data_IF_828650056419
#
_entry.id   IF_828650056419
#
_cell.length_a   1.000
_cell.length_b   1.000
_cell.length_c   1.000
_cell.angle_alpha   90.00
_cell.angle_beta   90.00
_cell.angle_gamma   90.00
#
_symmetry.space_group_name_H-M   'P 1'
#
loop_
_entity.id
_entity.type
_entity.pdbx_description
1 polymer ?
#
# COMPACT_ATOMS: atom_id res chain seq x y z
N UNK A 1 -36.03 -47.96 -49.16
CA UNK A 1 -35.94 -46.38 -48.97
C UNK A 1 -36.66 -46.12 -47.79
N UNK A 2 -35.21 -46.10 -46.98
CA UNK A 2 -35.13 -45.28 -45.50
C UNK A 2 -33.94 -44.34 -45.15
N UNK A 3 -34.18 -42.91 -45.67
CA UNK A 3 -33.29 -41.80 -45.04
C UNK A 3 -33.65 -41.46 -43.84
N UNK A 4 -32.26 -41.62 -42.99
CA UNK A 4 -32.14 -41.19 -41.83
C UNK A 4 -31.62 -40.16 -42.07
N UNK A 5 -32.69 -38.91 -41.38
CA UNK A 5 -32.06 -37.40 -40.98
C UNK A 5 -32.06 -37.09 -40.06
N UNK A 6 -30.40 -37.30 -40.23
CA UNK A 6 -29.66 -36.67 -39.01
C UNK A 6 -29.74 -34.99 -38.71
N UNK A 7 -29.77 -34.81 -37.37
CA UNK A 7 -30.51 -33.87 -37.01
C UNK A 7 -28.99 -32.73 -35.94
N UNK A 8 -28.49 -32.23 -36.35
CA UNK A 8 -27.52 -31.59 -36.10
C UNK A 8 -28.04 -30.43 -34.87
N UNK A 9 -27.79 -30.95 -33.54
CA UNK A 9 -27.96 -30.08 -32.49
C UNK A 9 -26.70 -29.04 -32.65
N UNK A 10 -26.42 -27.67 -33.08
CA UNK A 10 -25.64 -26.96 -32.66
C UNK A 10 -25.84 -26.35 -31.17
N UNK A 11 -25.06 -26.64 -30.18
CA UNK A 11 -25.11 -26.31 -28.68
C UNK A 11 -24.48 -24.87 -29.31
N UNK A 12 -25.40 -23.80 -29.19
CA UNK A 12 -24.84 -22.27 -28.91
C UNK A 12 -24.28 -22.21 -27.28
N UNK A 13 -22.63 -22.64 -27.02
CA UNK A 13 -22.18 -22.36 -25.99
C UNK A 13 -22.39 -20.53 -25.26
N UNK A 14 -23.14 -20.15 -25.01
CA UNK A 14 -23.29 -18.80 -24.47
C UNK A 14 -21.99 -18.53 -23.60
N UNK A 15 -20.89 -17.74 -24.41
CA UNK A 15 -19.82 -18.05 -23.16
C UNK A 15 -20.04 -16.31 -22.98
N UNK A 16 -20.93 -16.35 -21.51
CA UNK A 16 -20.92 -15.18 -20.92
C UNK A 16 -19.37 -14.72 -20.79
N UNK A 17 -19.13 -14.12 -21.48
CA UNK A 17 -17.71 -13.17 -21.39
C UNK A 17 -18.54 -12.37 -20.11
N UNK A 18 -17.99 -12.50 -18.84
CA UNK A 18 -18.21 -11.95 -17.86
C UNK A 18 -17.09 -10.32 -17.65
N UNK A 19 -17.74 -9.61 -17.88
CA UNK A 19 -16.37 -8.41 -17.90
C UNK A 19 -16.10 -7.95 -16.90
N UNK A 20 -14.81 -7.93 -16.40
CA UNK A 20 -14.38 -7.53 -15.96
C UNK A 20 -15.06 -6.37 -14.73
N UNK A 21 -15.67 -6.79 -13.25
CA UNK A 21 -16.22 -5.72 -12.79
C UNK A 21 -15.63 -4.33 -12.91
N UNK A 22 -15.96 -3.26 -13.41
CA UNK A 22 -15.66 -1.93 -13.01
C UNK A 22 -15.44 -1.34 -11.80
N UNK A 23 -15.01 -1.09 -10.90
CA UNK A 23 -15.43 -0.84 -9.66
C UNK A 23 -15.44 1.02 -10.02
N UNK A 24 -16.14 1.78 -10.09
CA UNK A 24 -16.48 2.99 -10.09
C UNK A 24 -16.81 3.84 -8.92
N UNK A 25 -17.65 3.04 -7.73
CA UNK A 25 -18.19 3.35 -6.27
C UNK A 25 -18.23 2.44 -5.25
N UNK A 26 -18.33 2.99 -4.33
CA UNK A 26 -18.30 1.61 -3.15
C UNK A 26 -19.32 0.58 -3.08
N UNK A 27 -20.70 1.36 -3.59
CA UNK A 27 -22.04 0.37 -4.01
C UNK A 27 -21.35 -1.14 -4.80
N UNK A 28 -20.04 -1.09 -5.74
CA UNK A 28 -19.77 -2.07 -6.49
C UNK A 28 -19.37 -3.04 -5.91
N UNK A 29 -18.87 -2.47 -4.37
CA UNK A 29 -17.55 -3.79 -3.29
C UNK A 29 -18.62 -4.23 -2.66
N UNK A 30 -18.25 -5.28 -2.68
CA UNK A 30 -18.67 -6.71 -1.49
C UNK A 30 -17.71 -6.40 -0.35
N UNK A 31 -17.89 -5.14 1.02
CA UNK A 31 -16.64 -4.64 1.61
C UNK A 31 -16.68 -6.23 2.55
N UNK A 32 -17.83 -7.01 2.36
CA UNK A 32 -17.50 -8.21 3.78
C UNK A 32 -16.17 -9.32 2.63
N UNK A 33 -16.11 -9.02 1.40
CA UNK A 33 -15.30 -10.25 0.87
C UNK A 33 -14.06 -9.75 0.47
N UNK A 34 -13.97 -8.40 0.97
CA UNK A 34 -11.92 -7.89 1.13
C UNK A 34 -11.26 -8.48 2.04
N UNK A 35 -10.28 -8.76 1.35
CA UNK A 35 -8.99 -9.78 2.41
C UNK A 35 -7.62 -8.92 2.75
N UNK A 36 -6.68 -9.21 3.57
CA UNK A 36 -5.36 -8.77 3.20
C UNK A 36 -4.59 -9.73 2.40
N UNK A 37 -3.80 -8.71 1.47
CA UNK A 37 -3.03 -9.43 0.29
C UNK A 37 -2.19 -10.75 1.05
N UNK A 38 -2.09 -10.50 2.37
CA UNK A 38 -1.34 -11.18 3.26
C UNK A 38 -1.94 -12.86 3.22
N UNK A 39 -3.35 -12.75 2.82
CA UNK A 39 -3.93 -13.77 2.89
C UNK A 39 -4.12 -14.68 1.64
N UNK A 40 -3.78 -14.13 1.06
CA UNK A 40 -3.24 -14.47 -0.65
C UNK A 40 -3.03 -16.11 -0.51
N UNK A 41 -3.25 -17.30 -1.63
CA UNK A 41 -2.75 -18.23 -1.30
C UNK A 41 -1.31 -18.40 -1.84
N UNK A 42 -0.48 -18.85 -1.40
CA UNK A 42 0.85 -19.06 -1.69
C UNK A 42 1.73 -17.71 -1.25
N UNK A 43 0.93 -16.80 -1.18
CA UNK A 43 1.87 -15.43 -0.29
C UNK A 43 2.38 -16.63 1.30
N UNK A 44 3.93 -17.01 1.51
CA UNK A 44 4.33 -18.26 2.67
C UNK A 44 3.19 -18.37 3.86
N UNK A 45 3.76 -19.42 4.27
CA UNK A 45 2.84 -19.74 5.55
C UNK A 45 3.13 -19.38 6.68
N UNK A 46 1.92 -18.04 6.76
CA UNK A 46 1.58 -17.34 8.29
C UNK A 46 0.88 -17.99 9.33
N UNK A 47 1.86 -18.80 9.69
CA UNK A 47 1.83 -20.01 11.12
C UNK A 47 1.88 -18.41 12.38
N UNK A 48 0.38 -18.29 12.76
CA UNK A 48 0.28 -17.48 13.82
C UNK A 48 0.29 -18.05 14.69
N UNK A 49 1.04 -18.29 16.02
CA UNK A 49 0.52 -19.01 17.03
C UNK A 49 -0.63 -18.39 17.96
N UNK A 50 -1.80 -18.49 18.10
CA UNK A 50 -2.93 -18.26 18.88
C UNK A 50 -2.18 -17.84 20.21
N UNK A 51 -1.95 -16.42 20.71
CA UNK A 51 -1.77 -15.94 22.09
C UNK A 51 -3.23 -15.07 22.40
N UNK A 52 -4.20 -15.23 22.61
CA UNK A 52 -5.52 -14.26 22.55
C UNK A 52 -5.24 -13.59 24.22
N UNK A 53 -4.23 -12.42 23.87
CA UNK A 53 -4.42 -11.49 25.01
C UNK A 53 -3.64 -9.76 24.52
N UNK A 54 -4.14 -9.43 25.02
CA UNK A 54 -3.74 -7.76 24.90
C UNK A 54 -4.38 -6.96 23.63
N UNK A 55 -5.48 -6.05 24.13
CA UNK A 55 -5.94 -5.29 22.97
C UNK A 55 -5.19 -3.39 23.23
N UNK A 56 -4.21 -2.84 22.84
CA UNK A 56 -3.88 -1.77 23.30
C UNK A 56 -3.81 -1.73 21.28
N UNK A 57 -4.56 -0.86 20.62
CA UNK A 57 -4.47 0.49 20.59
C UNK A 57 -3.70 2.04 19.66
N UNK A 58 -3.92 2.75 19.88
CA UNK A 58 -3.52 4.22 19.53
C UNK A 58 -3.43 4.66 18.32
N UNK A 59 -3.68 3.99 17.32
CA UNK A 59 -4.16 4.92 15.91
C UNK A 59 -4.94 6.04 16.11
N UNK A 60 -4.47 6.85 15.91
CA UNK A 60 -5.47 7.78 15.92
C UNK A 60 -5.90 8.04 14.70
N UNK A 61 -7.53 8.29 14.64
CA UNK A 61 -8.51 8.64 13.59
C UNK A 61 -8.08 9.96 12.64
N UNK A 62 -7.79 9.56 11.83
CA UNK A 62 -7.34 10.83 10.39
C UNK A 62 -8.44 11.66 10.23
N UNK A 63 -8.37 12.62 9.91
CA UNK A 63 -9.62 13.79 9.75
C UNK A 63 -9.37 13.84 8.08
N UNK A 64 -10.58 14.22 7.36
CA UNK A 64 -10.62 14.29 5.85
C UNK A 64 -9.70 15.36 5.23
N UNK A 65 -8.05 14.99 4.65
CA UNK A 65 -7.73 15.70 4.17
C UNK A 65 -6.86 16.20 4.84
N UNK A 66 -5.83 15.63 6.02
CA UNK A 66 -4.64 15.55 7.12
C UNK A 66 -4.10 14.93 6.46
N UNK A 67 -4.33 13.88 5.53
CA UNK A 67 -2.92 12.85 4.46
C UNK A 67 -3.91 12.45 3.29
N UNK A 68 -3.36 13.58 2.50
CA UNK A 68 -3.92 13.97 0.75
C UNK A 68 -3.15 13.24 0.07
N UNK A 69 -2.34 12.39 0.28
CA UNK A 69 -2.09 11.43 -0.49
C UNK A 69 -1.96 10.12 -0.10
N UNK A 70 -2.80 9.60 0.88
CA UNK A 70 -3.29 7.89 0.98
C UNK A 70 -3.93 7.54 0.17
N UNK A 71 -3.36 6.55 -0.35
CA UNK A 71 -4.09 6.01 -1.42
C UNK A 71 -4.94 3.96 -0.79
N UNK A 72 -5.54 4.40 -0.89
CA UNK A 72 -6.29 3.10 -0.76
C UNK A 72 -6.47 2.14 -2.01
N UNK A 73 -6.35 0.69 -2.00
CA UNK A 73 -5.67 0.25 -3.12
C UNK A 73 -6.86 -1.19 -3.15
N UNK A 74 -7.40 -1.64 -4.32
CA UNK A 74 -8.59 -2.84 -4.21
C UNK A 74 -7.75 -3.75 -5.03
N UNK A 75 -6.95 -4.39 -5.79
CA UNK A 75 -6.80 -5.60 -5.97
C UNK A 75 -7.64 -6.97 -6.22
N UNK A 76 -8.07 -6.59 -7.68
CA UNK A 76 -9.16 -7.55 -7.99
C UNK A 76 -8.41 -8.96 -8.55
N UNK A 77 -8.66 -9.88 -8.47
CA UNK A 77 -8.53 -11.18 -9.12
C UNK A 77 -10.13 -11.58 -9.12
N UNK A 78 -9.97 -13.10 -10.17
CA UNK A 78 -11.28 -13.82 -10.52
C UNK A 78 -12.02 -13.90 -9.69
N UNK A 79 -11.50 -14.53 -8.29
CA UNK A 79 -12.20 -14.50 -6.73
C UNK A 79 -12.20 -14.21 -5.68
N UNK A 80 -11.34 -12.80 -5.76
CA UNK A 80 -10.69 -12.49 -4.43
C UNK A 80 -10.75 -10.99 -4.80
N UNK A 81 -11.05 -9.56 -3.55
CA UNK A 81 -10.23 -8.77 -3.76
C UNK A 81 -9.79 -8.70 -2.55
N UNK A 82 -8.08 -8.20 -2.68
CA UNK A 82 -7.03 -8.14 -1.87
C UNK A 82 -7.05 -6.07 -1.36
N UNK A 83 -7.20 -6.01 -0.38
CA UNK A 83 -6.26 -4.47 0.06
C UNK A 83 -4.96 -4.27 0.38
N UNK A 84 -4.64 -3.13 0.29
CA UNK A 84 -3.01 -2.56 0.10
C UNK A 84 -3.32 -1.18 0.35
N UNK A 85 -2.44 -0.56 0.67
CA UNK A 85 -2.26 0.59 0.90
C UNK A 85 -0.97 0.94 0.22
N UNK A 86 -1.03 2.44 -0.37
CA UNK A 86 -0.33 3.60 -1.10
C UNK A 86 -0.33 4.79 -0.64
N UNK A 87 0.81 5.31 -1.58
CA UNK A 87 0.69 6.94 -1.97
C UNK A 87 0.85 7.74 -3.03
N UNK A 88 0.35 8.18 -3.14
CA UNK A 88 -0.05 9.41 -4.49
C UNK A 88 1.47 10.48 -4.46
N UNK A 89 1.75 10.15 -5.32
CA UNK A 89 3.96 11.20 -5.98
C UNK A 89 3.04 11.74 -6.66
N UNK A 90 2.25 11.58 -7.90
CA UNK A 90 1.69 12.64 -9.00
C UNK A 90 0.57 12.78 -9.28
N UNK A 91 0.16 13.24 -10.10
CA UNK A 91 -1.26 13.51 -10.66
C UNK A 91 -2.22 12.10 -11.41
N UNK A 92 -0.52 10.73 -12.00
CA UNK A 92 -0.68 9.96 -12.54
C UNK A 92 -0.36 8.35 -11.71
N UNK A 93 0.88 8.55 -10.44
CA UNK A 93 1.34 7.84 -10.22
C UNK A 93 1.16 7.95 -8.62
N UNK A 94 0.70 6.26 -8.25
CA UNK A 94 0.64 5.70 -6.75
C UNK A 94 2.18 5.24 -6.73
N UNK A 95 2.67 5.47 -5.55
CA UNK A 95 3.82 4.21 -5.15
C UNK A 95 3.29 3.17 -4.07
N UNK A 96 3.12 2.15 -4.21
CA UNK A 96 3.01 1.10 -3.09
C UNK A 96 4.41 0.24 -2.88
N UNK A 97 3.66 -1.28 -2.26
CA UNK A 97 4.89 -2.33 -2.19
C UNK A 97 4.56 -3.16 -3.83
N UNK A 98 5.74 -3.85 -3.82
CA UNK A 98 5.17 -4.74 -4.62
C UNK A 98 4.30 -6.28 -4.20
N UNK A 99 4.74 -6.27 -3.58
CA UNK A 99 4.02 -7.63 -2.64
C UNK A 99 2.48 -7.17 -2.67
N UNK A 100 2.06 -6.18 -3.01
CA UNK A 100 0.51 -5.59 -3.20
C UNK A 100 0.34 -6.19 -4.89
N UNK A 101 1.09 -6.43 -5.81
CA UNK A 101 0.46 -6.38 -7.04
C UNK A 101 1.80 -7.17 -7.77
N UNK A 102 2.50 -7.88 -7.24
CA UNK A 102 2.97 -8.52 -8.02
C UNK A 102 2.30 -10.23 -7.86
N UNK A 103 2.70 -10.97 -9.48
CA UNK A 103 2.18 -12.08 -9.63
C UNK A 103 1.85 -12.31 -11.41
N UNK A 104 1.77 -13.61 -11.59
CA UNK A 104 1.22 -13.74 -13.10
C UNK A 104 0.13 -13.77 -13.62
N UNK A 105 -0.90 -13.39 -12.67
CA UNK A 105 -1.96 -12.76 -13.44
C UNK A 105 -2.31 -12.04 -13.80
N UNK A 106 -3.61 -11.39 -14.19
CA UNK A 106 -4.21 -10.42 -14.88
C UNK A 106 -4.75 -9.61 -13.76
N UNK A 107 -4.30 -8.60 -13.06
CA UNK A 107 -4.86 -8.19 -11.99
C UNK A 107 -5.74 -6.54 -12.46
N UNK A 108 -7.19 -6.73 -11.52
CA UNK A 108 -7.42 -5.45 -11.89
C UNK A 108 -7.67 -4.84 -10.37
N UNK A 109 -6.69 -3.44 -11.07
CA UNK A 109 -6.35 -2.72 -9.57
C UNK A 109 -6.99 -1.40 -9.90
N UNK A 110 -8.06 -1.22 -8.52
CA UNK A 110 -8.22 0.44 -8.48
C UNK A 110 -7.88 1.16 -7.10
N UNK A 111 -7.61 2.51 -7.55
CA UNK A 111 -7.44 2.95 -6.41
C UNK A 111 -8.32 3.93 -5.69
N UNK A 112 -8.16 4.25 -4.59
CA UNK A 112 -9.11 5.28 -3.96
C UNK A 112 -8.18 6.35 -3.01
N UNK A 113 -9.01 7.23 -3.47
CA UNK A 113 -8.26 8.85 -3.04
C UNK A 113 -9.27 9.36 -2.31
N UNK A 114 -9.06 10.58 -1.47
CA UNK A 114 -9.90 11.12 -0.93
C UNK A 114 -10.70 10.13 0.26
N UNK A 115 -9.70 9.33 0.80
CA UNK A 115 -10.36 7.82 1.50
C UNK A 115 -10.27 7.73 3.04
N UNK A 116 -10.29 8.87 3.62
CA UNK A 116 -10.41 8.97 5.17
C UNK A 116 -11.46 8.17 5.58
N UNK A 117 -12.18 8.06 4.87
CA UNK A 117 -13.67 7.20 5.25
C UNK A 117 -13.59 6.62 3.69
N UNK A 118 -13.54 4.78 3.90
CA UNK A 118 -13.19 4.26 2.97
C UNK A 118 -14.76 4.05 1.89
N UNK A 119 -16.25 4.35 3.06
CA UNK A 119 -17.52 4.02 2.72
C UNK A 119 -17.89 5.61 2.14
N UNK A 120 -17.03 6.74 1.88
CA UNK A 120 -17.27 8.28 1.22
C UNK A 120 -16.13 8.44 0.75
N UNK A 121 -15.15 7.44 -0.10
CA UNK A 121 -13.92 8.02 -0.86
C UNK A 121 -14.87 8.61 -1.71
N UNK A 122 -13.62 9.20 -2.32
CA UNK A 122 -13.95 10.62 -3.34
C UNK A 122 -13.88 10.24 -4.71
N UNK A 123 -12.93 9.30 -5.05
CA UNK A 123 -11.86 9.16 -6.29
C UNK A 123 -11.81 7.78 -6.56
N UNK A 124 -12.65 6.90 -7.30
CA UNK A 124 -12.32 5.79 -7.76
C UNK A 124 -11.49 5.72 -9.46
N UNK A 125 -10.61 5.03 -9.01
CA UNK A 125 -9.41 5.05 -10.43
C UNK A 125 -8.97 4.21 -10.99
N UNK A 126 -9.21 3.08 -11.91
CA UNK A 126 -8.53 2.19 -12.74
C UNK A 126 -7.13 2.31 -12.80
N UNK A 127 -6.66 1.17 -12.89
CA UNK A 127 -4.65 1.84 -13.06
C UNK A 127 -4.53 0.84 -14.31
N UNK A 128 -4.25 1.42 -15.16
CA UNK A 128 -3.65 1.39 -16.76
C UNK A 128 -2.29 0.62 -16.72
N UNK A 129 -1.16 0.43 -16.07
CA UNK A 129 -0.07 0.31 -16.07
C UNK A 129 0.71 0.16 -14.50
N UNK A 130 0.76 -1.18 -14.53
CA UNK A 130 1.97 -1.85 -12.80
C UNK A 130 3.11 -1.92 -13.42
N UNK A 131 3.89 -1.28 -12.59
CA UNK A 131 5.34 -1.00 -12.99
C UNK A 131 5.95 -1.41 -11.54
N UNK A 132 6.42 -3.11 -11.89
CA UNK A 132 7.37 -3.48 -10.50
C UNK A 132 8.68 -3.30 -10.83
N UNK A 133 9.56 -3.42 -9.54
CA UNK A 133 11.00 -3.03 -9.43
C UNK A 133 11.62 -4.10 -9.96
N UNK A 134 12.62 -4.72 -10.97
CA UNK A 134 12.89 -5.97 -11.30
C UNK A 134 13.56 -6.89 -10.69
N UNK A 135 13.90 -6.61 -9.27
CA UNK A 135 13.91 -7.61 -8.10
C UNK A 135 13.16 -7.81 -7.01
N UNK A 136 12.12 -8.14 -7.43
CA UNK A 136 10.93 -7.80 -6.30
C UNK A 136 11.07 -8.23 -4.89
N UNK A 137 11.61 -9.20 -5.14
CA UNK A 137 12.01 -10.38 -3.70
C UNK A 137 13.38 -9.50 -2.94
N UNK A 138 13.83 -8.49 -3.22
CA UNK A 138 14.60 -7.91 -2.15
C UNK A 138 14.47 -6.24 -2.07
N UNK A 139 13.31 -5.60 -3.07
CA UNK A 139 13.12 -4.86 -3.57
C UNK A 139 11.40 -4.94 -3.47
N UNK A 140 10.84 -4.39 -2.61
CA UNK A 140 9.15 -4.30 -2.41
C UNK A 140 8.56 -3.00 -2.50
N UNK A 141 8.72 -2.71 -3.61
CA UNK A 141 8.45 -1.13 -4.45
C UNK A 141 7.80 -1.31 -5.53
N UNK A 142 6.29 -0.75 -5.97
CA UNK A 142 5.88 -0.47 -7.38
C UNK A 142 4.93 0.56 -7.38
N UNK A 143 4.91 1.35 -9.01
CA UNK A 143 3.91 2.30 -9.15
C UNK A 143 3.79 1.68 -10.55
N UNK A 144 2.27 2.15 -9.73
CA UNK A 144 0.71 2.38 -10.30
C UNK A 144 0.61 3.59 -10.93
N UNK A 145 0.36 3.42 -12.63
CA UNK A 145 0.15 4.42 -13.43
C UNK A 145 -1.65 4.69 -13.30
N UNK A 146 -1.92 5.99 -12.99
CA UNK A 146 -3.44 6.04 -12.75
C UNK A 146 -4.02 5.92 -14.34
N UNK A 147 -5.24 5.37 -14.90
CA UNK A 147 -5.66 5.82 -16.07
C UNK A 147 -6.15 7.34 -16.64
N UNK A 148 -6.27 8.09 -15.53
CA UNK A 148 -6.25 9.43 -15.87
C UNK A 148 -5.48 10.26 -14.62
N UNK A 149 -5.37 11.64 -15.01
CA UNK A 149 -4.85 12.43 -13.85
C UNK A 149 -5.80 12.48 -12.89
N UNK A 150 -5.34 12.85 -11.85
CA UNK A 150 -6.27 12.95 -10.38
C UNK A 150 -6.25 14.56 -10.68
N UNK A 151 -7.38 15.21 -9.95
CA UNK A 151 -8.22 16.41 -9.89
C UNK A 151 -7.32 16.87 -8.43
N UNK A 152 -6.06 17.77 -8.26
CA UNK A 152 -6.03 17.86 -7.04
C UNK A 152 -6.62 19.00 -6.27
N UNK A 153 -6.65 18.70 -5.13
CA UNK A 153 -7.62 19.65 -4.32
C UNK A 153 -7.16 19.35 -2.58
N UNK A 154 -7.63 20.27 -1.61
CA UNK A 154 -7.53 19.92 -0.23
C UNK A 154 -7.22 18.44 0.31
N UNK A 155 -8.15 17.83 -0.34
CA UNK A 155 -7.72 15.76 0.32
C UNK A 155 -7.03 15.13 -0.79
N UNK A 156 -6.93 15.64 -1.94
CA UNK A 156 -5.97 14.76 -2.93
C UNK A 156 -4.91 15.53 -2.98
N UNK A 157 -4.02 15.49 -2.48
CA UNK A 157 -2.33 15.61 -3.29
C UNK A 157 -1.24 14.78 -3.05
N UNK A 158 -0.55 14.91 -4.27
CA UNK A 158 1.02 14.17 -3.82
C UNK A 158 1.44 14.22 -2.51
N UNK A 159 2.23 13.38 -2.37
CA UNK A 159 3.37 13.55 -1.14
C UNK A 159 4.98 13.62 -1.55
N UNK A 160 5.16 14.55 -0.77
CA UNK A 160 6.75 15.27 -1.36
C UNK A 160 7.46 14.01 -1.33
N UNK A 161 8.46 13.88 -2.42
CA UNK A 161 9.48 12.91 -1.85
C UNK A 161 11.00 13.35 -1.78
N UNK A 162 11.46 12.47 -0.88
CA UNK A 162 13.04 13.01 -0.43
C UNK A 162 13.92 13.51 -1.85
N UNK A 163 14.58 14.49 -1.56
CA UNK A 163 15.18 15.54 -2.23
C UNK A 163 16.93 14.42 -2.33
N UNK A 164 17.57 14.92 -3.50
CA UNK A 164 18.91 14.12 -3.86
C UNK A 164 19.68 14.87 -2.41
N UNK A 165 19.62 15.52 -1.51
CA UNK A 165 20.63 15.95 -0.28
C UNK A 165 19.97 14.84 0.53
N UNK A 166 19.09 14.44 0.97
CA UNK A 166 18.51 13.04 1.89
C UNK A 166 18.74 11.82 1.60
N UNK A 167 19.41 12.01 0.46
CA UNK A 167 19.68 10.21 -0.08
C UNK A 167 20.38 9.19 0.77
N UNK A 168 21.07 9.77 1.56
CA UNK A 168 22.54 9.63 2.62
C UNK A 168 21.99 9.57 3.65
N UNK A 169 20.47 10.17 4.07
CA UNK A 169 19.69 10.69 5.51
C UNK A 169 19.32 9.01 6.05
N UNK A 170 19.74 8.43 7.64
CA UNK A 170 19.40 7.59 8.02
C UNK A 170 18.13 7.73 8.86
N UNK A 171 17.84 8.92 9.08
CA UNK A 171 16.28 9.54 10.11
C UNK A 171 16.47 9.01 11.41
N UNK A 172 17.15 8.31 11.86
CA UNK A 172 17.11 7.94 12.76
C UNK A 172 16.89 8.48 13.70
N UNK A 173 16.17 8.30 15.31
CA UNK A 173 15.46 9.09 16.13
C UNK A 173 14.90 10.29 15.69
N UNK A 174 14.63 10.54 14.50
CA UNK A 174 13.23 11.16 13.64
C UNK A 174 11.80 10.49 14.12
N UNK A 175 11.11 11.30 14.74
CA UNK A 175 9.41 10.59 14.77
C UNK A 175 9.05 10.76 13.24
N UNK A 176 8.37 9.52 12.94
CA UNK A 176 7.85 9.28 11.46
C UNK A 176 6.33 8.93 11.58
N UNK A 177 5.66 8.71 10.87
CA UNK A 177 3.97 8.62 10.85
C UNK A 177 3.62 7.87 9.63
N UNK A 178 3.26 6.63 10.28
CA UNK A 178 2.63 5.73 9.19
C UNK A 178 1.23 5.58 9.54
N UNK A 179 0.53 5.73 8.24
CA UNK A 179 -0.92 5.60 8.07
C UNK A 179 -1.53 4.50 7.34
N UNK A 180 -2.80 4.41 7.67
CA UNK A 180 -3.38 3.25 6.78
C UNK A 180 -4.49 2.62 7.12
N UNK A 181 -5.43 1.83 6.72
CA UNK A 181 -6.42 1.25 7.09
C UNK A 181 -6.58 -0.46 7.20
N UNK A 182 -5.48 -0.72 7.85
CA UNK A 182 -5.16 -2.28 7.76
C UNK A 182 -5.91 -2.15 9.59
N UNK A 183 -6.35 -3.82 9.86
CA UNK A 183 -6.27 -4.18 11.43
C UNK A 183 -5.29 -3.64 12.50
N UNK A 184 -6.36 -3.56 13.43
CA UNK A 184 -5.91 -2.67 14.74
C UNK A 184 -4.78 -3.60 15.39
N UNK A 185 -5.11 -5.25 15.18
CA UNK A 185 -4.24 -6.27 16.16
C UNK A 185 -4.08 -7.92 14.81
N UNK A 186 -3.16 -8.54 15.28
CA UNK A 186 -2.67 -9.88 14.65
C UNK A 186 -4.23 -10.46 14.92
N UNK A 187 -4.30 -11.22 14.22
CA UNK A 187 -5.85 -12.27 14.23
C UNK A 187 -7.00 -11.69 15.03
N UNK A 188 -7.21 -11.02 14.56
CA UNK A 188 -8.54 -9.70 15.45
C UNK A 188 -9.33 -10.16 13.68
N UNK A 189 -10.61 -10.96 14.08
CA UNK A 189 -12.11 -10.58 13.71
C UNK A 189 -13.02 -9.60 12.60
N UNK A 190 -11.64 -8.37 12.50
CA UNK A 190 -11.49 -6.77 11.97
C UNK A 190 -12.56 -6.92 10.55
N UNK A 191 -13.26 -6.12 9.76
CA UNK A 191 -12.89 -6.16 8.50
C UNK A 191 -11.97 -5.46 7.84
N UNK A 192 -11.57 -5.74 6.70
CA UNK A 192 -10.33 -4.81 6.01
C UNK A 192 -10.95 -4.49 4.61
N UNK A 193 -10.73 -2.99 4.38
CA UNK A 193 -10.31 -2.15 5.25
C UNK A 193 -11.34 -1.96 6.55
N UNK A 194 -10.62 -1.26 7.51
CA UNK A 194 -11.17 -0.46 8.50
C UNK A 194 -12.17 0.46 7.66
N UNK A 195 -12.78 0.98 8.53
CA UNK A 195 -13.56 2.39 7.60
C UNK A 195 -12.70 3.43 7.82
N UNK A 196 -12.47 3.30 8.38
CA UNK A 196 -11.67 5.17 9.06
C UNK A 196 -9.99 5.10 8.81
N UNK A 197 -9.13 5.85 7.89
CA UNK A 197 -7.71 6.14 8.36
C UNK A 197 -7.76 5.98 9.21
N UNK A 198 -6.39 5.43 10.12
CA UNK A 198 -5.72 5.74 11.04
C UNK A 198 -4.09 6.02 10.88
N UNK A 199 -3.51 6.86 11.82
CA UNK A 199 -2.19 6.87 12.19
C UNK A 199 -1.61 6.83 13.16
N UNK A 200 -0.03 5.97 13.37
CA UNK A 200 0.15 6.28 14.59
C UNK A 200 1.90 6.61 14.24
N UNK A 201 2.80 7.36 15.30
CA UNK A 201 3.21 8.08 15.41
C UNK A 201 4.80 6.79 16.12
N UNK A 202 6.09 6.96 15.45
CA UNK A 202 6.48 6.30 16.20
C UNK A 202 8.21 7.11 15.64
N UNK A 203 9.36 6.52 16.05
CA UNK A 203 10.96 6.78 16.30
C UNK A 203 11.50 6.17 14.95
N UNK A 204 12.09 6.13 13.91
CA UNK A 204 12.66 5.69 13.40
C UNK A 204 14.11 5.25 14.25
N UNK A 205 14.47 3.80 13.94
CA UNK A 205 15.29 3.20 14.61
C UNK A 205 16.37 2.86 13.35
N UNK A 206 17.78 2.33 13.92
CA UNK A 206 18.92 1.96 13.55
C UNK A 206 18.48 0.62 12.35
N UNK A 207 19.09 0.33 11.49
CA UNK A 207 18.91 -1.22 11.07
C UNK A 207 19.42 -1.90 11.64
N UNK A 208 20.69 -1.72 12.65
CA UNK A 208 21.56 -2.67 13.81
C UNK A 208 20.58 -2.94 14.35
N UNK A 209 19.58 -2.56 15.11
CA UNK A 209 18.57 -2.44 16.31
C UNK A 209 17.32 -2.92 15.69
N UNK A 210 17.13 -3.22 14.28
CA UNK A 210 16.01 -3.82 13.50
C UNK A 210 16.60 -4.96 13.34
N UNK A 211 18.13 -5.11 12.94
CA UNK A 211 18.29 -6.22 12.71
C UNK A 211 18.55 -7.55 13.90
N UNK A 212 18.24 -6.80 15.06
CA UNK A 212 17.93 -8.17 16.10
C UNK A 212 16.51 -8.52 16.57
N UNK A 213 15.84 -7.83 15.89
CA UNK A 213 14.69 -8.27 15.77
C UNK A 213 14.52 -9.15 14.36
N UNK A 214 14.95 -9.58 13.64
CA UNK A 214 14.89 -9.55 11.76
C UNK A 214 15.81 -10.13 11.53
N UNK A 215 17.13 -10.87 12.26
CA UNK A 215 17.83 -11.50 11.78
C UNK A 215 18.27 -11.85 9.87
N UNK A 216 19.26 -11.05 9.40
CA UNK A 216 19.28 -11.67 8.25
C UNK A 216 18.47 -11.25 7.16
N UNK A 217 17.12 -10.46 7.43
CA UNK A 217 16.30 -10.04 7.00
C UNK A 217 16.29 -8.53 6.66
N UNK A 218 17.29 -7.36 7.14
CA UNK A 218 17.45 -6.17 7.13
C UNK A 218 18.73 -5.95 6.30
N UNK A 219 18.28 -5.22 5.13
CA UNK A 219 19.84 -4.25 3.98
C UNK A 219 19.41 -2.93 4.50
N UNK A 220 20.42 -2.52 3.27
CA UNK A 220 20.05 -1.18 3.46
C UNK A 220 18.72 -0.23 2.74
N UNK A 221 18.38 -1.39 2.14
CA UNK A 221 16.99 -0.75 1.54
C UNK A 221 15.55 -0.99 2.35
N UNK A 222 15.92 -1.28 3.39
CA UNK A 222 15.21 -0.91 4.83
C UNK A 222 15.72 -0.14 5.32
N UNK A 223 13.90 0.70 6.00
CA UNK A 223 14.03 1.65 7.24
C UNK A 223 13.09 1.42 8.24
N UNK A 224 13.55 1.46 8.98
CA UNK A 224 12.57 0.49 10.35
C UNK A 224 12.03 1.51 11.31
N UNK A 225 10.63 1.44 12.08
CA UNK A 225 10.55 2.20 12.80
C UNK A 225 10.21 1.50 14.62
N UNK A 226 10.63 1.91 15.81
CA UNK A 226 9.68 1.89 16.81
C UNK A 226 8.38 1.28 16.83
N UNK A 227 7.83 0.05 17.58
CA UNK A 227 6.55 -0.41 17.37
C UNK A 227 5.75 0.06 18.83
N UNK A 228 6.17 1.08 19.83
CA UNK A 228 6.09 0.87 21.06
C UNK A 228 4.67 1.93 20.90
N UNK A 229 4.34 2.56 20.28
CA UNK A 229 3.11 3.50 20.37
C UNK A 229 2.11 3.05 19.08
N UNK A 230 2.09 1.50 18.56
CA UNK A 230 1.83 0.77 18.19
C UNK A 230 2.23 0.47 16.63
N UNK A 231 1.98 0.19 15.39
CA UNK A 231 2.74 -0.91 14.79
C UNK A 231 1.12 -0.93 13.63
N UNK A 232 1.72 -0.54 11.92
CA UNK A 232 1.21 -0.90 10.81
C UNK A 232 0.85 -2.67 11.04
N UNK A 233 0.08 -3.25 10.10
CA UNK A 233 -0.63 -4.73 9.98
C UNK A 233 -1.31 -4.72 8.96
N UNK A 234 -1.94 -6.18 8.79
CA UNK A 234 -2.30 -6.67 7.93
C UNK A 234 -3.42 -5.72 7.48
N UNK A 235 -3.15 -5.32 5.79
CA UNK A 235 -4.25 -4.59 5.12
C UNK A 235 -3.44 -2.80 4.61
N UNK A 236 -2.01 -3.11 5.68
CA UNK A 236 -1.16 -1.32 6.02
C UNK A 236 0.05 -1.68 4.71
N UNK A 237 -0.04 -2.50 4.10
CA UNK A 237 0.70 -3.49 3.03
C UNK A 237 1.12 -2.12 1.90
N UNK A 238 2.39 -1.67 1.69
CA UNK A 238 2.27 -0.61 0.76
C UNK A 238 2.02 1.24 1.61
N UNK A 239 1.19 0.85 2.40
CA UNK A 239 0.69 2.22 3.12
C UNK A 239 2.09 3.10 3.50
N UNK A 240 2.03 4.42 3.39
CA UNK A 240 2.86 5.74 3.68
C UNK A 240 3.44 5.61 5.07
N UNK A 241 5.34 5.61 5.01
CA UNK A 241 5.94 5.98 5.87
C UNK A 241 6.01 7.64 6.17
N UNK A 242 5.82 8.61 6.71
CA UNK A 242 5.94 9.97 6.10
C UNK A 242 7.00 10.37 7.69
N UNK A 243 7.79 11.97 7.27
CA UNK A 243 8.27 12.34 7.88
C UNK A 243 8.18 13.66 7.80
N UNK A 244 8.54 14.60 9.28
CA UNK A 244 8.58 15.98 8.52
C UNK A 244 10.00 16.94 9.03
N UNK A 245 10.56 17.55 7.94
CA UNK A 245 11.52 17.94 7.69
C UNK A 245 11.36 19.19 8.48
N UNK A 246 12.64 19.04 9.66
CA UNK A 246 12.77 19.98 10.76
C UNK A 246 12.54 21.97 10.13
N UNK A 247 13.14 21.80 9.20
CA UNK A 247 13.74 23.27 8.76
C UNK A 247 12.55 24.01 7.66
N UNK A 248 12.03 23.07 6.81
CA UNK A 248 10.33 23.72 5.76
C UNK A 248 9.15 23.31 6.78
N UNK A 249 8.97 22.64 7.53
CA UNK A 249 8.11 21.57 8.07
C UNK A 249 7.32 21.13 6.81
N UNK A 250 7.63 20.63 6.21
CA UNK A 250 7.14 19.88 4.75
C UNK A 250 7.37 18.32 5.33
N UNK A 251 6.51 17.96 4.70
CA UNK A 251 5.91 15.97 5.13
C UNK A 251 6.19 15.57 4.04
N UNK A 252 7.19 14.85 4.03
CA UNK A 252 8.30 14.04 2.42
C UNK A 252 7.88 12.32 3.33
N UNK A 253 7.75 11.25 1.80
CA UNK A 253 7.93 9.98 2.08
C UNK A 253 9.59 9.42 2.48
N UNK A 254 9.04 8.53 3.39
CA UNK A 254 10.66 7.91 3.79
C UNK A 254 10.69 6.25 3.39
N UNK A 255 9.31 5.51 3.71
CA UNK A 255 8.99 4.69 3.31
C UNK A 255 7.61 4.06 2.66
N UNK A 256 7.90 2.84 2.84
CA UNK A 256 6.52 1.63 2.61
C UNK A 256 6.38 0.80 3.29
N UNK A 257 5.32 0.46 4.01
CA UNK A 257 4.69 -0.36 4.97
C UNK A 257 5.32 -1.72 3.90
N UNK A 258 6.41 -2.53 4.63
CA UNK A 258 6.42 -4.19 3.84
C UNK A 258 6.40 -4.81 4.71
N UNK A 259 6.90 -5.01 5.75
CA UNK A 259 6.70 -6.46 6.80
C UNK A 259 6.58 -5.90 7.92
N UNK A 260 6.32 -7.05 9.08
CA UNK A 260 6.40 -6.82 10.32
C UNK A 260 6.93 -8.01 10.98
N UNK A 261 6.72 -8.81 12.36
CA UNK A 261 7.39 -9.58 12.72
C UNK A 261 6.59 -10.84 12.83
N UNK A 262 6.49 -11.82 12.23
CA UNK A 262 5.76 -13.25 12.65
C UNK A 262 5.03 -13.33 13.50
N UNK A 263 5.36 -12.89 14.61
CA UNK A 263 4.47 -13.14 16.06
C UNK A 263 3.04 -11.95 15.83
N UNK A 264 3.01 -10.92 15.00
CA UNK A 264 2.15 -10.33 15.05
C UNK A 264 2.08 -9.02 15.15
N UNK A 265 1.56 -7.91 14.49
CA UNK A 265 1.34 -6.58 14.72
C UNK A 265 0.61 -6.27 16.45
N UNK A 266 0.61 -5.56 16.61
CA UNK A 266 0.56 -5.41 18.64
C UNK A 266 1.50 -5.74 19.67
N UNK A 267 2.40 -6.33 19.17
CA UNK A 267 3.34 -7.40 20.49
C UNK A 267 4.27 -5.86 20.85
N UNK A 268 4.59 -4.82 20.07
CA UNK A 268 5.70 -3.65 20.50
C UNK A 268 6.80 -4.30 19.70
N UNK A 269 6.86 -4.44 18.63
CA UNK A 269 8.11 -5.21 17.85
C UNK A 269 7.87 -3.28 17.01
N UNK A 270 9.25 -3.81 16.11
CA UNK A 270 9.63 -3.07 15.36
C UNK A 270 8.70 -3.12 13.61
N UNK A 271 8.50 -2.06 12.90
CA UNK A 271 7.52 -2.56 11.61
C UNK A 271 9.18 -2.43 10.71
N UNK A 272 9.32 -3.20 10.00
CA UNK A 272 9.87 -2.82 8.51
C UNK A 272 9.32 -2.07 7.11
N UNK A 273 10.02 -0.94 6.47
CA UNK A 273 8.98 -0.22 5.88
C UNK A 273 10.30 -0.16 4.67
N UNK A 274 10.25 -0.59 3.04
CA UNK A 274 10.83 -0.12 2.05
C UNK A 274 11.40 1.12 2.46
N UNK A 275 13.09 1.69 2.23
CA UNK A 275 13.60 2.98 1.58
C UNK A 275 13.81 3.55 0.54
N UNK A 276 12.61 4.68 0.97
CA UNK A 276 12.35 5.72 -0.44
C UNK A 276 13.84 5.81 -1.04
N UNK A 277 14.71 6.79 -0.15
CA UNK A 277 15.97 7.00 -0.54
C UNK A 277 16.97 5.95 -1.68
N UNK A 278 16.47 4.92 -1.63
CA UNK A 278 17.34 3.63 -2.08
C UNK A 278 16.60 3.95 -3.85
N UNK A 279 14.83 4.09 -4.09
CA UNK A 279 14.74 4.19 -5.30
C UNK A 279 14.50 5.65 -5.67
N UNK A 280 14.94 6.43 -5.50
CA UNK A 280 14.91 7.52 -6.54
C UNK A 280 15.09 7.69 -7.71
N UNK A 281 16.51 7.25 -7.65
CA UNK A 281 16.74 7.06 -9.24
C UNK A 281 15.57 5.97 -10.27
N UNK A 282 15.21 5.03 -9.94
CA UNK A 282 14.09 4.53 -10.23
C UNK A 282 12.70 4.28 -10.07
N UNK A 283 12.05 5.41 -9.38
CA UNK A 283 10.69 6.31 -9.42
C UNK A 283 11.01 7.42 -10.28
N UNK A 284 12.04 8.13 -10.34
CA UNK A 284 12.60 8.99 -11.52
C UNK A 284 12.44 8.92 -13.12
N UNK A 285 12.95 7.73 -13.35
CA UNK A 285 13.08 6.82 -14.73
C UNK A 285 11.84 6.18 -15.20
N UNK A 286 11.03 6.13 -14.12
CA UNK A 286 9.57 5.21 -14.47
C UNK A 286 8.13 5.86 -13.84
N UNK A 287 8.35 7.44 -13.55
CA UNK A 287 7.18 8.01 -13.39
C UNK A 287 7.09 9.26 -13.96
N UNK A 288 6.36 10.18 -14.06
CA UNK A 288 6.73 11.52 -13.93
C UNK A 288 7.32 12.41 -12.81
N UNK A 289 7.49 12.23 -11.94
CA UNK A 289 7.87 12.48 -10.91
C UNK A 289 9.66 12.99 -10.65
N UNK A 290 9.88 14.47 -10.57
CA UNK A 290 11.66 14.92 -10.72
C UNK A 290 11.74 14.94 -9.37
N UNK A 291 13.16 14.49 -9.44
CA UNK A 291 13.68 14.71 -8.14
C UNK A 291 14.66 16.17 -7.70
N UNK A 292 13.90 16.46 -6.74
CA UNK A 292 14.67 17.80 -6.61
C UNK A 292 15.90 17.66 -5.51
N UNK A 293 17.11 18.64 -6.26
CA UNK A 293 18.12 18.82 -5.30
C UNK A 293 17.84 19.30 -4.17
N UNK A 294 17.20 20.09 -4.01
CA UNK A 294 16.31 20.81 -2.63
C UNK A 294 14.67 21.50 -3.14
N UNK A 295 14.52 20.77 -1.91
CA UNK A 295 12.78 21.78 -2.11
C UNK A 295 12.92 23.41 -2.16
N UNK A 296 13.85 23.72 -1.81
CA UNK A 296 13.66 25.19 -1.77
C UNK A 296 14.21 25.91 -3.22
N UNK A 297 14.51 25.55 -4.09
CA UNK A 297 14.41 25.62 -5.51
C UNK A 297 12.51 26.02 -5.61
N UNK A 298 12.29 26.87 -5.51
CA UNK A 298 10.70 27.29 -6.33
C UNK A 298 11.17 26.91 -7.85
N UNK A 299 10.39 25.83 -8.59
CA UNK A 299 10.49 26.11 -9.67
C UNK A 299 9.26 27.06 -10.19
N UNK A 300 9.76 27.97 -10.34
CA UNK A 300 9.24 29.36 -11.56
C UNK A 300 8.10 28.51 -12.60
#
# INVERSE_FOLDING_TARGET
>A
MHTLQVIVFTLFLCVVIEAARIITGPEDIDWSTVRSIREKPGYGPIKYTSNRSERILNGITVARGDIPYAAAILISEEFATYFCGGALISEHFVLTAATCVDGDRELSITVLLDAAQINTAGEFIAVSEIIVHPAPSDNDIALLRLNRAVRLNDNIRPVTLPNRRQRTMTFVNQLASISGWGRTASNTNEALPLNNLRLVRNHVMSNFNCGVSFPFQISDQHICITGDSGSACAGDEGGPLTTVDVVTGRTFLIGLYSFTSFLGCGMGRPTVHTRITEYLDWIEANSDVIILDNWDTRSV
#
